data_IF_712076814118
#
_entry.id   IF_712076814118
#
_cell.length_a   1.000
_cell.length_b   1.000
_cell.length_c   1.000
_cell.angle_alpha   90.00
_cell.angle_beta   90.00
_cell.angle_gamma   90.00
#
_symmetry.space_group_name_H-M   'P 1'
#
loop_
_entity.id
_entity.type
_entity.pdbx_description
1 polymer ?
#
# COMPACT_ATOMS: atom_id res chain seq x y z
N UNK A 1 -14.11 -22.18 4.61
CA UNK A 1 -13.06 -21.22 4.07
C UNK A 1 -13.01 -19.89 5.11
N UNK A 2 -11.76 -19.26 5.63
CA UNK A 2 -11.12 -18.80 6.51
C UNK A 2 -10.66 -17.15 5.60
N UNK A 3 -10.32 -16.47 6.17
CA UNK A 3 -9.29 -15.02 5.67
C UNK A 3 -8.24 -15.83 5.15
N UNK A 4 -7.55 -16.94 5.80
CA UNK A 4 -6.39 -17.70 5.31
C UNK A 4 -6.89 -17.90 3.88
N UNK A 5 -7.55 -18.62 3.60
CA UNK A 5 -7.92 -18.91 1.97
C UNK A 5 -7.89 -17.95 0.59
N UNK A 6 -8.42 -16.83 1.59
CA UNK A 6 -8.52 -15.42 0.56
C UNK A 6 -6.72 -15.11 0.44
N UNK A 7 -6.18 -14.76 1.91
CA UNK A 7 -4.65 -14.60 1.59
C UNK A 7 -3.66 -15.41 0.66
N UNK A 8 -3.99 -16.76 0.93
CA UNK A 8 -3.65 -17.78 0.38
C UNK A 8 -3.36 -17.45 -1.33
N UNK A 9 -4.55 -17.13 -1.94
CA UNK A 9 -5.07 -16.89 -2.90
C UNK A 9 -4.37 -16.02 -3.75
N UNK A 10 -4.32 -14.51 -2.98
CA UNK A 10 -3.27 -13.72 -3.45
C UNK A 10 -1.80 -13.39 -2.78
N UNK A 11 -1.51 -14.19 -2.15
CA UNK A 11 0.34 -14.43 -2.29
C UNK A 11 0.51 -15.35 -3.61
N UNK A 12 -0.32 -16.60 -3.87
CA UNK A 12 -0.75 -17.24 -5.01
C UNK A 12 -0.22 -16.39 -6.50
N UNK A 13 -1.18 -15.60 -6.56
CA UNK A 13 -1.01 -14.85 -8.25
C UNK A 13 0.28 -13.82 -7.40
N UNK A 14 0.73 -13.14 -6.34
CA UNK A 14 1.82 -12.70 -6.19
C UNK A 14 3.33 -13.22 -6.36
N UNK A 15 3.11 -14.83 -6.42
CA UNK A 15 4.18 -15.56 -6.39
C UNK A 15 4.12 -15.74 -8.02
N UNK A 16 3.18 -16.42 -8.49
CA UNK A 16 3.03 -16.54 -9.87
C UNK A 16 3.55 -14.88 -10.79
N UNK A 17 2.95 -13.86 -10.53
CA UNK A 17 3.84 -12.67 -10.94
C UNK A 17 4.89 -12.21 -10.76
N UNK A 18 5.38 -12.73 -9.57
CA UNK A 18 7.01 -12.69 -9.63
C UNK A 18 7.93 -13.42 -10.96
N UNK A 19 6.93 -14.81 -11.13
CA UNK A 19 7.79 -15.69 -11.78
C UNK A 19 7.96 -15.12 -13.26
N UNK A 20 7.22 -14.41 -13.94
CA UNK A 20 6.51 -13.78 -15.37
C UNK A 20 7.69 -12.80 -15.24
N UNK A 21 7.73 -12.03 -16.61
CA UNK A 21 8.46 -10.92 -16.90
C UNK A 21 8.08 -9.69 -16.83
N UNK A 22 6.87 -9.81 -15.99
CA UNK A 22 5.93 -8.66 -15.92
C UNK A 22 6.62 -7.91 -14.51
N UNK A 23 6.87 -6.10 -15.16
CA UNK A 23 7.70 -5.49 -14.05
C UNK A 23 6.53 -4.84 -12.91
N UNK A 24 6.74 -5.01 -11.90
CA UNK A 24 5.70 -4.00 -10.80
C UNK A 24 6.62 -3.68 -9.59
N UNK A 25 5.72 -3.01 -8.88
CA UNK A 25 5.89 -2.61 -7.44
C UNK A 25 4.97 -2.88 -6.27
N UNK A 26 4.94 -3.78 -5.92
CA UNK A 26 4.34 -3.87 -4.55
C UNK A 26 3.73 -2.75 -3.77
N UNK A 27 2.66 -1.96 -3.06
CA UNK A 27 2.38 -1.28 -2.84
C UNK A 27 1.14 -1.56 -1.81
N UNK A 28 0.45 -1.03 -0.66
CA UNK A 28 -0.39 -0.79 0.13
C UNK A 28 -0.40 -1.86 1.22
N UNK A 29 -2.02 -2.52 1.29
CA UNK A 29 -1.36 -3.19 2.61
C UNK A 29 -0.36 -4.60 2.36
N UNK A 30 -0.43 -5.41 1.50
CA UNK A 30 0.68 -6.15 1.64
C UNK A 30 1.65 -5.47 1.69
N UNK A 31 1.94 -5.07 1.31
CA UNK A 31 3.67 -4.15 1.25
C UNK A 31 4.06 -4.40 2.92
N UNK A 32 2.99 -3.51 3.73
CA UNK A 32 2.92 -3.18 4.82
C UNK A 32 3.42 -4.52 5.78
N UNK A 33 2.74 -5.65 4.90
CA UNK A 33 3.09 -7.07 5.82
C UNK A 33 4.63 -7.30 5.88
N UNK A 34 5.58 -6.79 5.19
CA UNK A 34 6.83 -6.91 5.40
C UNK A 34 7.10 -6.83 6.79
N UNK A 35 6.78 -5.58 7.35
CA UNK A 35 6.73 -4.68 8.84
C UNK A 35 5.73 -5.56 9.92
N UNK A 36 4.66 -6.21 9.77
CA UNK A 36 3.62 -7.04 10.61
C UNK A 36 2.89 -7.39 9.44
N UNK A 37 2.85 -8.66 9.93
CA UNK A 37 1.88 -9.43 9.17
C UNK A 37 0.54 -9.16 9.43
N UNK A 38 -0.41 -8.85 8.21
CA UNK A 38 -1.87 -8.32 8.15
C UNK A 38 -2.62 -8.57 7.18
N UNK A 39 -3.91 -9.30 7.12
CA UNK A 39 -4.71 -9.18 5.92
C UNK A 39 -5.01 -8.12 5.24
N UNK A 40 -4.77 -8.61 4.01
CA UNK A 40 -5.50 -7.11 2.98
C UNK A 40 -6.43 -7.92 1.78
N UNK A 41 -7.72 -7.66 1.36
CA UNK A 41 -8.64 -8.49 0.23
C UNK A 41 -7.90 -8.30 -0.84
N UNK A 42 -7.03 -7.11 -1.36
CA UNK A 42 -6.83 -6.96 -2.48
C UNK A 42 -4.64 -6.68 -2.31
N UNK A 43 -4.56 -7.16 -3.91
CA UNK A 43 -3.08 -6.10 -4.03
C UNK A 43 -2.74 -5.31 -4.61
N UNK A 44 -2.22 -4.30 -4.52
CA UNK A 44 -1.85 -2.55 -4.97
C UNK A 44 -0.59 -3.07 -5.81
N UNK A 45 -0.56 -2.83 -7.37
CA UNK A 45 0.14 -3.14 -8.05
C UNK A 45 0.65 -1.87 -8.75
N UNK A 46 1.60 -1.19 -8.52
CA UNK A 46 1.78 -0.29 -9.50
C UNK A 46 2.94 -0.72 -10.60
N UNK A 47 2.36 -0.60 -12.38
CA UNK A 47 3.35 -0.95 -13.06
C UNK A 47 3.90 0.49 -13.92
N UNK A 48 4.75 -0.41 -15.16
CA UNK A 48 4.78 0.89 -16.06
C UNK A 48 3.37 0.65 -17.24
N UNK A 49 3.16 1.63 -18.11
CA UNK A 49 2.11 1.42 -19.13
C UNK A 49 2.46 0.50 -20.11
N UNK A 50 3.56 0.19 -20.07
CA UNK A 50 4.66 -1.19 -21.31
C UNK A 50 3.92 -2.52 -20.69
N UNK A 51 4.10 -2.46 -20.06
CA UNK A 51 3.45 -4.10 -19.42
C UNK A 51 1.82 -4.12 -18.93
N UNK A 52 1.12 -2.80 -19.37
CA UNK A 52 -0.30 -3.16 -19.09
C UNK A 52 -1.74 -4.42 -19.52
N UNK A 53 -1.14 -4.58 -20.98
CA UNK A 53 -1.96 -5.61 -21.57
C UNK A 53 -1.13 -7.37 -20.93
N UNK A 54 0.09 -7.43 -20.34
CA UNK A 54 0.72 -8.40 -19.92
C UNK A 54 0.08 -8.86 -18.43
N UNK A 55 -0.11 -7.89 -17.84
CA UNK A 55 -0.67 -7.77 -16.47
C UNK A 55 -2.28 -8.22 -16.79
N UNK A 56 -3.21 -7.94 -17.65
CA UNK A 56 -4.37 -8.02 -17.95
C UNK A 56 -4.17 -9.45 -18.64
N UNK A 57 -4.02 -9.92 -19.37
CA UNK A 57 -3.67 -10.85 -19.68
C UNK A 57 -3.61 -12.31 -18.36
N UNK A 58 -2.74 -11.98 -17.80
CA UNK A 58 -2.24 -12.53 -17.18
C UNK A 58 -3.40 -12.77 -15.52
N UNK A 59 -3.69 -11.75 -15.52
CA UNK A 59 -4.58 -11.72 -14.42
C UNK A 59 -6.38 -12.48 -14.71
N UNK A 60 -6.68 -12.31 -16.44
CA UNK A 60 -7.59 -12.93 -16.85
C UNK A 60 -7.36 -14.17 -16.98
N UNK A 61 -6.15 -14.54 -17.67
CA UNK A 61 -6.19 -16.07 -17.44
C UNK A 61 -6.17 -16.93 -16.08
N UNK A 62 -6.48 -16.29 -15.39
CA UNK A 62 -6.76 -16.82 -13.38
C UNK A 62 -7.80 -16.62 -12.81
N UNK A 63 -8.81 -16.12 -14.06
CA UNK A 63 -10.22 -16.38 -13.45
C UNK A 63 -10.37 -14.68 -12.89
N UNK A 64 -9.40 -13.92 -12.90
CA UNK A 64 -9.93 -12.79 -12.60
C UNK A 64 -10.94 -11.54 -13.71
N UNK A 65 -11.88 -11.33 -12.96
CA UNK A 65 -12.98 -10.15 -14.06
C UNK A 65 -12.38 -8.59 -13.45
N UNK A 66 -12.69 -8.38 -14.32
CA UNK A 66 -12.44 -6.70 -14.08
C UNK A 66 -13.85 -6.35 -14.09
N UNK A 67 -13.59 -5.42 -12.47
CA UNK A 67 -14.86 -4.64 -12.39
C UNK A 67 -15.15 -2.91 -12.36
N UNK A 68 -13.67 -2.38 -12.48
CA UNK A 68 -13.51 -0.85 -13.07
C UNK A 68 -12.24 -0.78 -13.90
N UNK A 69 -12.25 0.00 -14.69
CA UNK A 69 -11.46 0.14 -15.85
C UNK A 69 -10.88 1.40 -15.86
N UNK A 70 -9.99 1.55 -16.48
CA UNK A 70 -9.19 3.08 -16.51
C UNK A 70 -10.24 3.75 -17.55
N UNK A 71 -10.57 5.33 -17.28
CA UNK A 71 -11.12 5.94 -18.22
C UNK A 71 -10.09 6.55 -19.65
N UNK A 72 -9.26 6.52 -19.36
CA UNK A 72 -8.02 6.78 -20.09
C UNK A 72 -7.31 5.90 -20.46
N UNK A 73 -6.20 6.25 -21.64
CA UNK A 73 -5.14 5.11 -22.08
C UNK A 73 -3.89 4.79 -20.99
N UNK A 74 -3.83 4.00 -20.77
CA UNK A 74 -2.92 3.49 -19.99
C UNK A 74 -0.97 4.30 -19.51
N UNK A 75 -0.84 4.66 -20.98
CA UNK A 75 0.43 6.14 -21.32
C UNK A 75 -0.44 7.34 -20.76
N UNK A 76 -1.92 7.79 -20.79
CA UNK A 76 -2.00 9.09 -20.69
C UNK A 76 -2.61 8.96 -19.15
N UNK A 77 -2.06 8.28 -18.65
CA UNK A 77 -2.68 7.67 -16.93
C UNK A 77 -1.89 8.61 -16.57
N UNK A 78 -1.95 9.81 -15.55
CA UNK A 78 -0.90 9.80 -14.36
C UNK A 78 -1.40 9.77 -13.22
N UNK A 79 -0.51 9.29 -12.33
CA UNK A 79 -0.47 9.09 -10.75
C UNK A 79 -1.70 8.54 -10.80
N UNK A 80 -2.08 7.41 -11.16
CA UNK A 80 -3.17 6.44 -10.11
C UNK A 80 -4.50 7.46 -10.00
N UNK A 81 -4.97 8.36 -10.85
CA UNK A 81 -5.87 9.13 -10.78
C UNK A 81 -7.05 7.72 -10.96
N UNK A 82 -7.25 7.03 -11.64
CA UNK A 82 -7.76 5.77 -12.21
C UNK A 82 -6.90 4.47 -11.74
N UNK A 83 -7.82 4.16 -11.21
CA UNK A 83 -7.50 2.17 -10.90
C UNK A 83 -7.99 1.43 -11.33
N UNK A 84 -7.56 1.04 -11.80
CA UNK A 84 -8.03 -0.40 -12.82
C UNK A 84 -8.32 -1.89 -11.70
N UNK A 85 -9.11 -2.40 -11.53
CA UNK A 85 -9.91 -3.57 -10.50
C UNK A 85 -10.14 -4.22 -10.81
N UNK A 86 -9.59 -5.33 -11.08
CA UNK A 86 -9.89 -7.23 -10.85
C UNK A 86 -10.41 -7.93 -9.84
N UNK A 87 -11.24 -8.55 -9.93
CA UNK A 87 -11.76 -9.34 -8.66
C UNK A 87 -11.93 -10.93 -9.54
N UNK A 88 -11.34 -11.54 -8.27
CA UNK A 88 -11.67 -13.33 -8.85
C UNK A 88 -12.78 -13.68 -7.42
N UNK A 89 -14.04 -14.30 -7.61
CA UNK A 89 -14.72 -14.96 -6.89
C UNK A 89 -15.05 -16.37 -6.57
N UNK A 90 -14.59 -16.83 -8.41
CA UNK A 90 -14.59 -17.99 -8.28
C UNK A 90 -13.56 -19.17 -7.07
N UNK A 91 -14.18 -20.13 -7.04
CA UNK A 91 -13.57 -20.94 -5.69
C UNK A 91 -13.65 -20.68 -4.47
N UNK A 92 -14.00 -19.13 -4.16
CA UNK A 92 -14.14 -18.82 -3.16
C UNK A 92 -15.16 -17.79 -1.75
N UNK A 93 -15.00 -18.02 -1.08
CA UNK A 93 -16.31 -17.45 -0.03
C UNK A 93 -16.91 -16.00 -0.44
N UNK A 94 -15.46 -15.06 -0.52
CA UNK A 94 -15.46 -13.77 -0.90
C UNK A 94 -14.52 -13.18 -1.66
N UNK A 95 -15.20 -12.31 -2.75
CA UNK A 95 -14.05 -11.96 -3.89
C UNK A 95 -12.50 -11.64 -3.03
N UNK A 96 -11.52 -11.32 -3.96
CA UNK A 96 -10.02 -11.31 -3.80
C UNK A 96 -9.74 -10.55 -4.98
N UNK A 97 -9.04 -8.89 -4.78
CA UNK A 97 -9.19 -8.08 -5.36
C UNK A 97 -7.53 -7.75 -5.98
N UNK A 98 -7.48 -7.25 -6.84
CA UNK A 98 -6.15 -6.83 -7.81
C UNK A 98 -6.36 -5.21 -8.18
N UNK A 99 -5.50 -4.71 -7.47
CA UNK A 99 -6.03 -3.05 -8.23
C UNK A 99 -4.44 -2.80 -8.98
N UNK A 100 -4.83 -2.02 -10.35
CA UNK A 100 -3.60 -1.81 -11.09
C UNK A 100 -3.38 -0.64 -11.03
N UNK A 101 -2.72 -0.51 -10.63
CA UNK A 101 -2.19 1.43 -10.62
C UNK A 101 -1.18 1.74 -12.40
N UNK A 102 -1.37 2.53 -12.49
CA UNK A 102 -0.21 2.39 -13.88
C UNK A 102 0.43 4.07 -14.39
N UNK A 103 1.33 3.94 -14.18
CA UNK A 103 2.44 4.51 -14.36
C UNK A 103 2.82 5.38 -12.69
N UNK A 104 2.23 4.92 -11.89
CA UNK A 104 3.28 5.64 -10.64
C UNK A 104 1.72 5.61 -9.52
N UNK A 105 1.81 5.96 -8.25
CA UNK A 105 0.86 6.24 -7.45
C UNK A 105 0.71 7.61 -6.76
N UNK A 106 -0.34 8.00 -7.06
CA UNK A 106 -0.91 9.43 -6.59
C UNK A 106 -2.15 8.91 -4.90
N UNK A 107 -1.64 10.75 -4.39
CA UNK A 107 -2.67 11.04 -3.41
C UNK A 107 -3.63 11.93 -3.60
N UNK A 108 -4.91 11.69 -4.28
CA UNK A 108 -5.82 12.73 -4.59
C UNK A 108 -6.05 13.69 -3.54
N UNK A 109 -6.17 13.69 -2.03
CA UNK A 109 -6.19 14.47 -1.05
C UNK A 109 -4.85 15.39 -1.03
N UNK A 110 -4.03 15.07 -1.47
CA UNK A 110 -2.86 16.00 -0.80
C UNK A 110 -2.17 16.37 -2.73
N UNK A 111 -2.74 15.75 -3.88
CA UNK A 111 -1.71 15.98 -5.07
C UNK A 111 -0.52 15.22 -5.09
N UNK A 112 -0.19 14.53 -4.14
CA UNK A 112 1.24 13.84 -4.33
C UNK A 112 1.37 12.95 -5.30
N UNK A 113 2.59 12.64 -5.42
CA UNK A 113 2.48 11.81 -6.66
C UNK A 113 4.28 10.82 -6.92
N UNK A 114 4.13 9.75 -7.09
CA UNK A 114 5.38 8.96 -7.22
C UNK A 114 5.58 8.37 -8.31
N UNK A 115 6.13 8.60 -9.69
CA UNK A 115 6.11 7.75 -10.80
C UNK A 115 6.95 5.98 -10.35
N UNK A 116 6.06 5.30 -11.60
CA UNK A 116 6.16 4.05 -11.68
C UNK A 116 8.01 3.89 -11.80
N UNK A 117 9.18 4.58 -12.17
CA UNK A 117 10.54 4.47 -11.92
C UNK A 117 10.73 5.09 -10.94
N UNK A 118 10.52 5.91 -10.16
CA UNK A 118 10.81 6.12 -8.93
C UNK A 118 10.32 4.98 -7.78
N UNK A 119 9.29 4.48 -7.63
CA UNK A 119 8.91 3.49 -6.98
C UNK A 119 9.81 2.76 -6.85
N UNK A 120 10.46 2.35 -8.37
CA UNK A 120 11.13 0.99 -9.09
C UNK A 120 12.53 1.49 -8.33
N UNK A 121 13.47 2.40 -8.53
CA UNK A 121 14.36 3.08 -7.34
C UNK A 121 14.16 2.77 -6.52
N UNK A 122 13.55 3.13 -5.37
CA UNK A 122 12.78 2.88 -4.24
C UNK A 122 12.21 2.10 -3.46
N UNK A 123 12.39 0.24 -4.37
CA UNK A 123 11.88 -0.87 -3.87
C UNK A 123 12.47 -1.75 -3.74
N UNK A 124 12.73 -2.32 -3.17
CA UNK A 124 13.48 -3.62 -2.78
C UNK A 124 12.53 -5.45 -2.39
N UNK A 125 13.13 -6.24 -2.95
CA UNK A 125 13.07 -7.58 -2.61
C UNK A 125 12.89 -7.99 -1.48
N UNK A 126 11.34 -8.04 -1.15
CA UNK A 126 11.34 -8.20 0.57
C UNK A 126 9.84 -10.13 0.37
N UNK A 127 9.77 -10.39 1.54
CA UNK A 127 9.37 -11.37 2.45
C UNK A 127 7.35 -10.45 2.10
N UNK A 128 6.54 -11.02 1.60
CA UNK A 128 5.36 -10.64 1.78
C UNK A 128 4.70 -12.30 2.28
N UNK A 129 4.03 -11.57 4.11
CA UNK A 129 3.95 -12.52 4.10
C UNK A 129 1.78 -12.79 4.45
N UNK A 130 1.06 -14.03 3.57
CA UNK A 130 -0.01 -13.85 3.89
C UNK A 130 -0.77 -14.94 4.87
N UNK A 131 -0.43 -15.21 5.93
CA UNK A 131 -0.74 -16.15 6.99
C UNK A 131 0.22 -16.94 6.85
N UNK A 132 -0.57 -18.11 6.52
CA UNK A 132 0.34 -19.70 6.50
C UNK A 132 0.91 -19.86 4.72
N UNK A 133 1.00 -19.02 4.16
CA UNK A 133 1.78 -18.46 2.70
C UNK A 133 2.79 -17.10 2.81
N UNK A 134 4.06 -17.52 2.45
CA UNK A 134 4.64 -16.11 2.15
C UNK A 134 5.44 -16.64 0.86
N UNK A 135 5.57 -15.39 -0.04
CA UNK A 135 6.60 -15.20 -0.94
C UNK A 135 7.18 -13.97 -1.28
N UNK A 136 8.68 -14.13 -2.15
CA UNK A 136 9.18 -12.47 -2.18
C UNK A 136 8.25 -12.09 -3.35
N UNK A 137 8.54 -10.51 -3.02
CA UNK A 137 7.88 -9.72 -4.42
C UNK A 137 8.94 -8.46 -3.54
N UNK A 138 8.61 -7.37 -5.30
CA UNK A 138 9.35 -6.21 -4.93
C UNK A 138 8.23 -5.23 -4.27
N UNK A 139 8.22 -4.89 -3.43
CA UNK A 139 7.47 -4.30 -2.87
C UNK A 139 8.40 -2.60 -2.00
N UNK A 140 7.33 -1.77 -2.69
CA UNK A 140 8.23 0.00 -2.53
C UNK A 140 8.87 -0.47 -0.94
N UNK A 141 9.87 0.35 -0.63
CA UNK A 141 10.82 0.56 0.56
C UNK A 141 9.69 1.46 1.67
N UNK A 142 9.77 1.26 2.65
CA UNK A 142 9.21 1.23 3.99
C UNK A 142 8.96 3.34 3.99
N UNK A 143 9.73 3.52 4.25
CA UNK A 143 9.90 5.02 3.80
C UNK A 143 9.01 5.83 3.07
N UNK A 144 9.00 5.22 1.80
CA UNK A 144 7.96 5.96 0.06
C UNK A 144 6.61 5.43 1.09
N UNK A 145 6.33 4.32 1.60
CA UNK A 145 5.35 3.17 2.29
C UNK A 145 4.56 4.07 3.27
N UNK A 146 5.31 4.53 4.30
CA UNK A 146 4.83 5.57 5.31
C UNK A 146 4.57 7.11 4.72
N UNK A 147 5.15 7.21 3.75
CA UNK A 147 4.96 8.90 2.99
C UNK A 147 3.99 8.97 2.47
N UNK A 148 3.37 7.63 1.57
CA UNK A 148 2.32 7.79 0.75
C UNK A 148 0.72 7.54 1.91
N UNK A 149 1.28 6.55 3.05
CA UNK A 149 -0.07 6.50 4.02
C UNK A 149 -0.22 7.77 4.58
N UNK A 150 0.64 8.57 4.70
CA UNK A 150 0.58 9.69 5.79
C UNK A 150 -0.19 10.83 4.84
N UNK A 151 0.07 10.51 3.24
CA UNK A 151 -0.79 11.37 2.21
C UNK A 151 -1.99 11.03 2.62
N UNK A 152 -2.27 9.77 2.54
CA UNK A 152 -3.75 9.15 2.08
C UNK A 152 -4.93 9.26 3.15
N UNK A 153 -4.13 9.48 4.78
CA UNK A 153 -4.22 9.74 5.86
C UNK A 153 -5.91 9.28 6.66
N UNK A 154 -5.85 7.58 5.85
CA UNK A 154 -7.49 6.99 6.37
C UNK A 154 -6.71 6.25 7.63
N UNK A 155 -7.34 6.07 8.66
CA UNK A 155 -7.36 6.04 9.79
C UNK A 155 -6.70 4.23 9.70
N UNK A 156 -7.03 3.91 9.04
CA UNK A 156 -6.10 1.71 8.94
C UNK A 156 -4.95 2.64 8.06
N UNK A 157 -4.75 3.23 7.62
CA UNK A 157 -3.39 3.60 6.94
C UNK A 157 -2.64 4.23 8.00
N UNK A 158 -2.66 5.21 9.16
CA UNK A 158 -2.07 5.63 10.40
C UNK A 158 -1.79 3.92 11.56
N UNK A 159 -2.50 2.84 11.45
CA UNK A 159 -2.17 2.01 11.53
C UNK A 159 -1.06 1.21 11.19
N UNK A 160 -0.82 1.34 9.98
CA UNK A 160 -0.24 0.64 9.10
C UNK A 160 1.08 1.68 9.04
N UNK A 161 1.53 2.80 9.00
CA UNK A 161 1.97 3.08 9.58
C UNK A 161 2.72 2.89 10.78
N UNK A 162 2.09 3.27 12.01
CA UNK A 162 2.65 2.89 13.54
C UNK A 162 3.58 1.47 13.28
N UNK A 163 3.01 0.45 12.42
CA UNK A 163 3.65 -0.97 12.15
C UNK A 163 4.56 -0.75 11.73
N UNK A 164 4.64 -0.09 10.54
CA UNK A 164 6.32 0.41 9.89
C UNK A 164 7.45 1.55 11.03
N UNK A 165 7.06 2.11 11.73
CA UNK A 165 7.80 2.88 12.68
C UNK A 165 9.20 2.19 13.47
N UNK A 166 9.18 0.97 13.71
CA UNK A 166 10.19 0.79 14.39
C UNK A 166 11.65 0.51 13.33
N UNK A 167 11.14 0.29 12.04
CA UNK A 167 11.86 -0.33 11.17
C UNK A 167 12.55 0.69 9.66
N UNK A 168 11.78 2.15 9.66
CA UNK A 168 11.94 2.71 8.99
C UNK A 168 12.75 3.85 9.65
N UNK A 169 13.28 4.63 8.94
CA UNK A 169 14.26 5.78 8.95
C UNK A 169 13.16 7.14 8.90
N UNK A 170 13.11 7.47 9.96
CA UNK A 170 12.18 9.11 9.98
C UNK A 170 12.89 10.32 9.08
N UNK A 171 14.31 10.58 8.73
CA UNK A 171 14.32 11.34 7.76
C UNK A 171 14.80 11.00 6.24
N UNK A 172 14.45 9.21 6.08
CA UNK A 172 14.46 9.05 4.39
C UNK A 172 12.51 8.91 4.66
N UNK A 173 12.10 9.13 5.44
CA UNK A 173 10.49 9.71 5.33
C UNK A 173 10.38 10.63 4.65
N UNK A 174 10.83 11.50 5.39
CA UNK A 174 10.83 13.01 5.25
C UNK A 174 11.08 13.12 4.22
N UNK A 175 12.48 12.55 3.56
CA UNK A 175 12.64 12.95 2.30
C UNK A 175 11.57 12.48 0.62
N UNK A 176 10.67 11.76 1.15
CA UNK A 176 9.69 11.38 0.34
C UNK A 176 8.07 11.85 0.94
N UNK A 177 8.37 12.97 1.82
CA UNK A 177 6.91 13.27 2.41
C UNK A 177 6.59 14.54 1.64
N UNK A 178 7.38 15.34 1.80
CA UNK A 178 6.90 16.82 1.14
C UNK A 178 6.68 17.06 -0.07
N UNK A 179 5.90 16.46 -0.88
CA UNK A 179 5.06 16.26 -2.35
C UNK A 179 4.01 16.72 -2.45
N UNK A 180 2.99 17.03 -3.48
CA UNK A 180 2.08 17.71 -3.65
C UNK A 180 1.57 19.23 -2.89
N UNK A 181 0.45 19.21 -2.74
CA UNK A 181 -0.11 20.24 -2.27
C UNK A 181 0.14 20.49 -0.51
N UNK A 182 1.38 21.45 -0.37
CA UNK A 182 1.93 21.70 1.18
C UNK A 182 0.94 21.78 2.07
N UNK A 183 0.19 22.80 1.84
CA UNK A 183 -1.10 22.90 2.99
C UNK A 183 -2.22 22.42 2.83
N UNK A 184 -2.47 21.16 1.97
CA UNK A 184 -3.48 20.25 2.22
C UNK A 184 -2.65 18.93 3.22
N UNK A 185 -1.14 18.78 2.82
CA UNK A 185 -0.75 17.91 3.31
C UNK A 185 -0.33 18.23 5.08
N UNK A 186 -0.31 19.61 5.47
CA UNK A 186 -0.11 19.89 6.89
C UNK A 186 -1.34 20.15 7.60
N UNK A 187 -2.75 19.77 6.81
CA UNK A 187 -4.59 19.26 7.42
C UNK A 187 -4.28 18.28 7.75
N UNK A 188 -3.72 17.57 6.67
CA UNK A 188 -3.80 15.72 6.87
C UNK A 188 -3.27 15.36 7.79
N UNK A 189 -1.66 15.97 8.35
CA UNK A 189 -0.62 15.59 9.27
C UNK A 189 -1.23 16.05 10.93
N UNK A 190 -1.88 17.31 10.38
CA UNK A 190 -2.75 17.70 11.61
C UNK A 190 -4.11 17.13 12.14
N UNK A 191 -4.79 16.55 11.43
CA UNK A 191 -5.63 15.59 11.20
C UNK A 191 -5.46 14.22 12.05
N UNK A 192 -4.14 13.59 11.67
CA UNK A 192 -3.49 12.48 12.35
C UNK A 192 -3.09 12.59 13.70
N UNK A 193 -2.55 13.81 13.88
CA UNK A 193 -1.66 13.99 14.98
C UNK A 193 -3.41 13.95 15.80
N UNK A 194 -4.22 14.91 15.63
CA UNK A 194 -5.17 14.64 17.05
C UNK A 194 -5.87 13.60 16.84
N UNK A 195 -5.98 12.51 15.83
CA UNK A 195 -7.07 11.56 16.14
C UNK A 195 -5.88 10.68 17.05
N UNK A 196 -4.39 10.48 17.03
CA UNK A 196 -3.27 9.90 17.72
C UNK A 196 -3.48 10.24 18.97
N UNK A 197 -3.84 11.75 19.29
CA UNK A 197 -3.69 12.48 20.42
C UNK A 197 -5.44 11.84 21.36
N UNK A 198 -6.01 11.71 20.69
CA UNK A 198 -7.29 11.40 20.79
C UNK A 198 -7.46 9.63 21.39
N UNK A 199 -6.22 9.29 21.14
CA UNK A 199 -6.28 7.84 21.64
C UNK A 199 -6.68 6.37 20.50
N UNK A 200 -7.50 7.12 19.38
CA UNK A 200 -7.97 6.36 18.60
C UNK A 200 -7.27 5.19 17.78
N UNK A 201 -5.72 5.16 17.70
CA UNK A 201 -4.58 5.09 16.95
C UNK A 201 -4.37 3.40 17.36
N UNK A 202 -4.47 3.15 18.99
CA UNK A 202 -4.13 1.59 19.62
C UNK A 202 -5.10 0.72 19.08
N UNK A 203 -6.66 1.72 19.19
CA UNK A 203 -7.94 0.77 18.94
C UNK A 203 -7.85 -0.15 17.70
N UNK A 204 -7.03 0.47 16.55
CA UNK A 204 -7.50 1.15 15.32
C UNK A 204 -6.18 -0.47 14.96
N UNK A 205 -5.37 -0.32 15.80
CA UNK A 205 -4.29 -1.05 15.52
C UNK A 205 -4.17 -2.16 16.25
N UNK A 206 -4.54 -2.75 17.23
CA UNK A 206 -5.07 -3.92 17.75
C UNK A 206 -6.27 -4.82 16.58
N UNK A 207 -7.42 -3.87 16.42
CA UNK A 207 -8.20 -4.31 15.46
C UNK A 207 -7.51 -4.81 13.89
N UNK A 208 -6.44 -4.40 13.24
CA UNK A 208 -5.95 -4.77 12.21
C UNK A 208 -4.97 -5.77 12.47
N UNK A 209 -3.91 -5.61 13.40
CA UNK A 209 -2.83 -6.49 13.80
C UNK A 209 -3.21 -7.62 14.89
N UNK A 210 -4.31 -7.77 15.14
CA UNK A 210 -4.62 -8.65 16.34
C UNK A 210 -4.45 -8.55 17.81
N UNK A 211 -3.70 -9.39 18.31
CA UNK A 211 -3.64 -8.75 19.86
C UNK A 211 -2.22 -7.95 20.33
N UNK A 212 -1.08 -7.36 19.51
CA UNK A 212 -0.42 -6.43 19.60
C UNK A 212 -0.64 -5.64 19.65
N UNK A 213 -0.31 -4.72 20.95
CA UNK A 213 -0.76 -3.07 21.41
C UNK A 213 0.60 -2.54 20.67
N UNK A 214 -0.06 -1.28 20.01
CA UNK A 214 1.20 -0.51 19.61
C UNK A 214 1.95 -0.20 20.77
N UNK A 215 3.45 0.00 20.51
CA UNK A 215 4.38 0.44 21.61
C UNK A 215 3.98 1.96 21.68
N UNK A 216 3.87 2.43 23.49
CA UNK A 216 3.83 3.44 23.71
C UNK A 216 4.71 4.75 22.84
N UNK A 217 6.36 3.83 23.10
CA UNK A 217 7.68 4.55 22.42
C UNK A 217 7.20 4.86 20.97
N UNK A 218 6.81 3.61 20.38
CA UNK A 218 6.52 4.26 18.68
C UNK A 218 5.25 5.53 18.33
N UNK A 219 4.33 5.01 19.19
CA UNK A 219 2.94 6.16 19.26
C UNK A 219 3.94 7.82 20.10
N UNK A 220 4.68 7.97 20.28
CA UNK A 220 5.36 9.29 20.65
C UNK A 220 6.07 9.99 19.66
N UNK A 221 6.85 8.61 18.90
CA UNK A 221 8.29 8.63 18.02
C UNK A 221 7.44 9.43 16.85
N UNK A 222 6.04 8.61 16.59
CA UNK A 222 5.44 9.16 15.17
C UNK A 222 4.28 10.36 15.21
N UNK A 223 4.18 11.00 16.87
CA UNK A 223 3.78 12.18 17.39
C UNK A 223 4.58 12.91 17.04
N UNK A 224 6.24 12.90 17.41
CA UNK A 224 6.92 13.93 17.54
C UNK A 224 7.50 13.89 15.97
N UNK A 225 7.62 12.99 15.27
CA UNK A 225 7.89 13.22 13.49
C UNK A 225 6.43 13.68 13.00
N UNK A 226 5.39 13.96 13.50
CA UNK A 226 4.06 14.44 12.48
C UNK A 226 4.43 16.24 13.26
N UNK A 227 4.75 16.66 14.38
CA UNK A 227 4.73 17.95 14.89
C UNK A 227 5.84 18.38 14.00
N UNK A 228 6.96 17.59 13.88
CA UNK A 228 7.92 18.39 12.84
C UNK A 228 7.87 18.95 11.76
N UNK A 229 7.34 17.75 10.77
CA UNK A 229 6.81 17.92 9.94
C UNK A 229 5.72 19.45 9.37
N UNK A 230 4.75 19.87 10.52
CA UNK A 230 3.94 20.58 10.32
C UNK A 230 4.46 22.13 10.34
N UNK A 231 5.67 22.40 10.96
CA UNK A 231 6.42 23.87 11.30
C UNK A 231 6.79 24.02 9.56
#
# INVERSE_FOLDING_TARGET
MSQEDRSEALIQVLEELEQSNIGFVLVGGYAISQFEPRFSTDLDLVIAPDDYDDVVAFLEARGFERTAELEVPPEETIYNREIDVFERTEGLPHPVGVDILVNGLGCRQTEAEWSFDYLREHSTETMISGGTRSTTAQAADGEILVAAKLHSGRKTDLADVLAAIPAVDLDGVESHLHRGDADALRSQLSEAQAFIEEGGLDHRFKSMFGQSSASADDIETLLEFLKRQQK
#
